data_IF_801929159574
#
_entry.id   IF_801929159574
#
_cell.length_a   1.000
_cell.length_b   1.000
_cell.length_c   1.000
_cell.angle_alpha   90.00
_cell.angle_beta   90.00
_cell.angle_gamma   90.00
#
_symmetry.space_group_name_H-M   'P 1'
#
loop_
_entity.id
_entity.type
_entity.pdbx_description
1 polymer ?
#
# COMPACT_ATOMS: atom_id res chain seq x y z
N UNK A 1 -6.39 -31.03 15.84
CA UNK A 1 -5.44 -29.98 14.95
C UNK A 1 -5.48 -28.94 16.22
N UNK A 2 -4.08 -27.76 16.71
CA UNK A 2 -4.28 -26.51 17.73
C UNK A 2 -4.41 -25.68 16.45
N UNK A 3 -5.32 -24.96 16.72
CA UNK A 3 -4.91 -23.08 15.43
C UNK A 3 -4.01 -22.60 16.25
N UNK A 4 -2.74 -22.58 15.72
CA UNK A 4 -1.22 -21.77 16.42
C UNK A 4 -1.76 -20.62 16.64
N UNK A 5 -1.71 -19.95 17.52
CA UNK A 5 -2.06 -18.57 17.78
C UNK A 5 -0.94 -17.73 16.84
N UNK A 6 -1.59 -16.85 15.93
CA UNK A 6 -1.09 -15.77 15.50
C UNK A 6 0.70 -15.76 15.88
N UNK A 7 1.30 -16.00 15.00
CA UNK A 7 2.69 -15.40 15.03
C UNK A 7 2.49 -14.07 15.26
N UNK A 8 3.87 -12.96 16.38
CA UNK A 8 3.87 -11.52 16.05
C UNK A 8 4.02 -11.39 14.90
N UNK A 9 4.57 -11.68 13.93
CA UNK A 9 5.01 -11.38 12.97
C UNK A 9 5.52 -12.84 11.72
N UNK A 10 5.66 -12.54 10.67
CA UNK A 10 5.64 -13.67 9.93
C UNK A 10 6.56 -13.05 8.64
N UNK A 11 7.78 -14.17 7.91
CA UNK A 11 8.69 -13.83 7.26
C UNK A 11 8.35 -12.78 6.17
N UNK A 12 8.49 -11.60 5.83
CA UNK A 12 8.10 -11.05 4.54
C UNK A 12 8.17 -11.75 3.71
N UNK A 13 9.24 -12.54 2.97
CA UNK A 13 9.63 -13.11 1.81
C UNK A 13 7.88 -14.06 1.94
N UNK A 14 7.89 -14.95 3.00
CA UNK A 14 6.98 -16.04 2.94
C UNK A 14 5.28 -15.15 2.33
N UNK A 15 4.94 -13.79 3.19
CA UNK A 15 3.80 -12.69 2.55
C UNK A 15 3.91 -12.75 1.03
N UNK A 16 5.14 -12.41 0.38
CA UNK A 16 5.82 -12.12 -0.96
C UNK A 16 4.69 -13.27 -1.64
N UNK A 17 5.60 -14.55 -1.09
CA UNK A 17 5.62 -15.39 -2.15
C UNK A 17 3.88 -15.74 -1.94
N UNK A 18 3.38 -15.91 -1.05
CA UNK A 18 1.78 -15.71 -0.80
C UNK A 18 1.29 -15.23 -2.06
N UNK A 19 1.37 -13.86 -2.07
CA UNK A 19 0.65 -12.84 -3.02
C UNK A 19 1.30 -13.08 -3.85
N UNK A 20 2.51 -13.52 -4.77
CA UNK A 20 2.50 -13.53 -6.24
C UNK A 20 1.60 -14.92 -6.76
N UNK A 21 1.85 -16.07 -5.49
CA UNK A 21 0.87 -17.45 -5.71
C UNK A 21 -0.54 -17.22 -6.23
N UNK A 22 -0.79 -15.97 -5.72
CA UNK A 22 -2.55 -15.77 -5.30
C UNK A 22 -2.60 -14.65 -7.04
N UNK A 23 -1.84 -13.91 -7.10
CA UNK A 23 -1.37 -13.16 -8.27
C UNK A 23 -1.65 -14.02 -9.66
N UNK A 24 -0.88 -15.24 -9.62
CA UNK A 24 -0.68 -15.98 -10.61
C UNK A 24 -1.85 -16.93 -10.76
N UNK A 25 -2.86 -17.45 -9.59
CA UNK A 25 -3.83 -18.63 -9.67
C UNK A 25 -4.82 -17.31 -9.93
N UNK A 26 -5.27 -16.39 -9.32
CA UNK A 26 -6.22 -15.92 -9.15
C UNK A 26 -6.23 -14.54 -10.14
N UNK A 27 -5.85 -13.44 -9.85
CA UNK A 27 -5.84 -13.10 -11.23
C UNK A 27 -5.15 -11.19 -9.77
N UNK A 28 -4.30 -10.44 -10.69
CA UNK A 28 -4.35 -9.13 -10.13
C UNK A 28 -4.98 -7.88 -9.01
N UNK A 29 -6.96 -7.95 -9.69
CA UNK A 29 -7.61 -7.97 -9.47
C UNK A 29 -8.13 -8.23 -7.60
N UNK A 30 -7.47 -9.38 -7.49
CA UNK A 30 -7.43 -10.00 -6.43
C UNK A 30 -6.61 -9.57 -4.77
N UNK A 31 -5.30 -9.22 -5.57
CA UNK A 31 -3.99 -8.40 -4.98
C UNK A 31 -4.13 -7.06 -4.92
N UNK A 32 -4.78 -6.92 -5.44
CA UNK A 32 -5.45 -5.22 -5.40
C UNK A 32 -6.47 -5.58 -4.46
N UNK A 33 -7.35 -5.80 -4.18
CA UNK A 33 -8.61 -5.99 -3.20
C UNK A 33 -8.16 -6.39 -1.86
N UNK A 34 -7.09 -7.11 -1.70
CA UNK A 34 -6.51 -7.72 -0.76
C UNK A 34 -5.44 -6.63 0.14
N UNK A 35 -4.81 -5.37 -1.13
CA UNK A 35 -4.31 -4.44 -0.81
C UNK A 35 -5.40 -3.40 -0.09
N UNK A 36 -6.50 -3.13 -0.34
CA UNK A 36 -7.28 -2.34 0.31
C UNK A 36 -7.37 -2.83 1.04
N UNK A 37 -7.57 -4.29 1.76
CA UNK A 37 -7.88 -4.53 3.19
C UNK A 37 -7.49 -4.11 3.99
N UNK A 38 -6.19 -3.63 3.53
CA UNK A 38 -5.10 -3.19 4.86
C UNK A 38 -5.54 -1.68 5.59
N UNK A 39 -5.59 -1.14 5.21
CA UNK A 39 -6.20 0.40 5.77
C UNK A 39 -7.27 0.52 6.80
N UNK A 40 -8.83 -1.02 6.07
CA UNK A 40 -9.44 -1.36 6.75
C UNK A 40 -9.62 -1.52 7.95
N UNK A 41 -8.38 -2.58 8.28
CA UNK A 41 -7.69 -3.69 9.73
C UNK A 41 -6.61 -2.65 10.67
N UNK A 42 -6.07 -1.92 9.65
CA UNK A 42 -4.84 -1.20 10.18
C UNK A 42 -5.45 -0.55 11.45
N UNK A 43 -4.80 0.13 12.60
CA UNK A 43 -5.43 0.63 13.89
C UNK A 43 -4.88 2.11 13.56
N UNK A 44 -5.87 3.25 13.16
CA UNK A 44 -5.04 4.62 12.79
C UNK A 44 -5.01 5.13 14.08
N UNK A 45 -4.16 6.14 14.73
CA UNK A 45 -4.33 7.02 16.07
C UNK A 45 -5.17 8.14 15.36
N UNK A 46 -5.89 8.36 16.27
CA UNK A 46 -6.99 8.74 16.33
C UNK A 46 -6.73 10.84 15.71
N UNK A 47 -5.34 11.29 15.83
CA UNK A 47 -5.32 12.35 15.45
C UNK A 47 -4.80 12.50 13.89
N UNK A 48 -4.43 11.28 13.39
CA UNK A 48 -4.52 10.73 11.72
C UNK A 48 -6.34 11.09 10.99
N UNK A 49 -6.37 12.31 11.19
CA UNK A 49 -8.04 12.36 10.24
C UNK A 49 -8.11 12.80 8.96
N UNK A 50 -7.06 12.83 8.09
CA UNK A 50 -7.37 13.12 6.63
C UNK A 50 -6.03 12.05 5.83
N UNK A 51 -6.71 12.06 4.38
CA UNK A 51 -5.87 10.87 3.34
C UNK A 51 -4.29 11.45 3.19
N UNK A 52 -4.24 12.90 3.51
CA UNK A 52 -2.77 13.94 3.08
C UNK A 52 -2.11 13.08 4.13
N UNK A 53 -2.57 13.02 5.69
CA UNK A 53 -1.34 12.74 6.71
C UNK A 53 -1.77 11.70 6.96
N UNK A 54 -2.84 10.41 6.29
CA UNK A 54 -2.13 9.13 6.09
C UNK A 54 -1.24 8.86 5.27
N UNK A 55 -0.60 9.48 4.11
CA UNK A 55 0.07 9.21 3.14
C UNK A 55 1.48 9.77 3.26
N UNK A 56 1.58 11.29 4.38
CA UNK A 56 2.78 11.31 4.98
C UNK A 56 3.59 10.64 6.09
N UNK A 57 2.72 10.12 6.83
CA UNK A 57 2.48 9.07 7.69
C UNK A 57 2.73 7.62 7.17
N UNK A 58 2.53 7.40 5.98
CA UNK A 58 2.44 5.92 5.03
C UNK A 58 4.09 5.17 5.45
N UNK A 59 5.10 5.29 5.51
CA UNK A 59 6.15 4.75 5.35
C UNK A 59 6.61 4.55 6.80
N UNK A 60 6.41 5.48 8.08
CA UNK A 60 6.59 5.08 9.30
C UNK A 60 5.62 4.13 9.68
N UNK A 61 4.45 4.08 9.22
CA UNK A 61 3.68 3.40 9.59
C UNK A 61 4.31 1.63 9.19
N UNK A 62 4.59 1.88 7.75
CA UNK A 62 4.68 0.77 7.02
C UNK A 62 6.78 0.18 7.66
N UNK A 63 7.56 1.01 8.38
CA UNK A 63 8.43 0.32 8.72
C UNK A 63 8.44 -0.38 10.13
N UNK A 64 6.94 0.40 10.80
CA UNK A 64 6.79 0.21 12.22
C UNK A 64 6.26 -1.33 12.57
N UNK A 65 5.46 -1.44 11.28
CA UNK A 65 5.39 -2.73 11.08
C UNK A 65 5.90 -4.23 10.61
N UNK A 66 7.22 -4.04 9.92
CA UNK A 66 8.34 -4.81 9.68
C UNK A 66 9.45 -5.00 10.43
N UNK A 67 8.64 -5.87 11.92
CA UNK A 67 10.34 -6.12 12.85
C UNK A 67 11.24 -6.91 12.63
N UNK A 68 12.19 -6.38 12.91
CA UNK A 68 13.44 -7.54 12.30
C UNK A 68 13.86 -7.00 10.73
N UNK A 69 12.56 -6.60 10.03
CA UNK A 69 13.51 -7.06 8.44
C UNK A 69 14.25 -5.56 8.04
N UNK A 70 15.97 -5.67 7.69
CA UNK A 70 16.81 -4.98 7.06
C UNK A 70 16.17 -4.62 5.73
N UNK A 71 16.72 -2.81 5.43
CA UNK A 71 16.85 -2.16 4.11
C UNK A 71 14.97 -3.18 3.05
N UNK A 72 14.31 -3.15 3.28
CA UNK A 72 12.79 -3.62 2.61
C UNK A 72 12.66 -2.67 1.79
N UNK A 73 13.72 -1.60 1.52
CA UNK A 73 12.83 -0.21 0.72
C UNK A 73 11.50 0.63 1.45
N UNK A 74 10.37 0.86 0.96
CA UNK A 74 9.56 1.92 2.12
C UNK A 74 8.39 2.59 0.63
N UNK A 75 7.76 3.43 0.90
CA UNK A 75 6.33 4.38 0.79
C UNK A 75 7.20 5.70 0.73
N UNK A 76 7.69 6.41 -1.03
CA UNK A 76 8.40 8.07 -0.18
C UNK A 76 6.82 8.73 -1.05
N UNK A 77 6.46 9.46 0.05
CA UNK A 77 5.50 10.72 -0.39
C UNK A 77 6.52 11.65 -0.41
N UNK A 78 5.83 12.45 -1.41
CA UNK A 78 6.12 13.65 -2.04
C UNK A 78 4.54 14.55 -2.43
N UNK A 79 4.55 15.89 -1.69
CA UNK A 79 3.39 16.34 -2.03
C UNK A 79 3.30 17.34 -3.43
N UNK A 80 2.43 17.42 -4.21
CA UNK A 80 2.81 18.14 -5.79
C UNK A 80 1.79 19.52 -4.99
N UNK A 81 0.84 19.15 -5.03
CA UNK A 81 -0.09 20.55 -4.52
C UNK A 81 -1.42 19.98 -3.43
N UNK A 82 -2.23 20.62 -3.18
CA UNK A 82 -3.13 20.52 -1.80
C UNK A 82 -3.97 19.49 -2.07
N UNK A 83 -4.29 18.89 -3.18
CA UNK A 83 -5.33 17.68 -3.72
C UNK A 83 -4.57 16.75 -4.81
N UNK A 84 -2.91 16.93 -4.83
CA UNK A 84 -2.15 15.60 -5.59
C UNK A 84 -1.04 15.99 -4.56
N UNK A 85 -0.78 13.94 -5.14
CA UNK A 85 0.69 13.79 -4.30
C UNK A 85 1.30 12.55 -5.36
N UNK A 86 2.77 12.49 -5.58
CA UNK A 86 3.27 11.70 -6.04
C UNK A 86 3.86 10.23 -4.67
N UNK A 87 3.72 9.14 -4.74
CA UNK A 87 4.33 8.20 -4.23
C UNK A 87 5.08 6.85 -4.80
N UNK A 88 6.18 7.21 -4.46
CA UNK A 88 7.25 6.20 -4.84
C UNK A 88 6.97 5.06 -3.88
N UNK A 89 7.29 3.75 -4.67
CA UNK A 89 6.99 2.50 -3.73
C UNK A 89 8.33 1.78 -4.29
N UNK A 90 8.96 1.51 -3.71
CA UNK A 90 10.47 0.71 -3.85
C UNK A 90 10.53 -0.79 -2.56
N UNK A 91 9.63 -0.35 -2.44
CA UNK A 91 9.29 -1.91 -1.37
C UNK A 91 8.86 -3.09 -1.84
N UNK A 92 8.94 -4.48 -1.78
CA UNK A 92 8.70 -5.20 -2.47
C UNK A 92 7.73 -5.87 -2.84
N UNK A 93 6.34 -5.35 -2.71
CA UNK A 93 5.22 -5.52 -2.80
C UNK A 93 4.91 -5.31 -4.48
N UNK A 94 4.03 -6.61 -4.83
CA UNK A 94 3.27 -5.99 -6.24
C UNK A 94 2.78 -5.11 -6.13
N UNK A 95 2.72 -4.38 -7.75
CA UNK A 95 2.54 -2.74 -7.67
C UNK A 95 0.81 -3.19 -7.79
N UNK A 96 -0.07 -3.98 -8.07
CA UNK A 96 -1.45 -3.88 -7.68
C UNK A 96 -2.29 -3.88 -6.32
N UNK A 97 -1.16 -4.42 -5.46
CA UNK A 97 -1.11 -4.15 -4.09
C UNK A 97 -1.26 -3.36 -3.18
N UNK A 98 0.30 -2.56 -3.84
CA UNK A 98 0.54 -0.85 -3.31
C UNK A 98 -0.72 -0.15 -3.87
N UNK A 99 -1.47 -0.09 -5.36
CA UNK A 99 -2.05 0.49 -5.58
C UNK A 99 -3.50 0.28 -4.68
N UNK A 100 -3.84 -0.58 -4.49
CA UNK A 100 -5.08 -1.27 -3.77
C UNK A 100 -5.02 -0.74 -2.23
N UNK A 101 -3.83 -0.81 -1.56
CA UNK A 101 -3.59 0.09 -0.41
C UNK A 101 -3.79 1.72 0.02
N UNK A 102 -3.33 2.24 -1.66
CA UNK A 102 -3.73 3.57 -1.77
C UNK A 102 -4.56 3.80 -1.61
N UNK A 103 -5.76 3.16 -2.20
CA UNK A 103 -7.21 2.95 -2.35
C UNK A 103 -7.98 3.24 -1.36
N UNK A 104 -7.94 1.89 -0.35
CA UNK A 104 -8.12 1.60 0.94
C UNK A 104 -8.09 3.23 1.69
N UNK A 105 -6.71 2.97 2.20
CA UNK A 105 -6.20 4.86 2.50
C UNK A 105 -7.53 5.84 2.31
N UNK A 106 -7.46 5.83 0.92
CA UNK A 106 -8.52 7.27 0.59
C UNK A 106 -9.88 6.83 1.26
N UNK A 107 -10.49 5.97 0.96
CA UNK A 107 -11.82 5.46 1.05
C UNK A 107 -12.16 5.43 2.52
N UNK A 108 -10.80 4.98 3.34
CA UNK A 108 -11.09 5.12 4.45
C UNK A 108 -11.44 7.03 5.53
N UNK A 109 -10.69 7.67 4.48
CA UNK A 109 -10.65 9.18 4.75
C UNK A 109 -11.71 10.01 3.90
N UNK A 110 -12.21 9.16 3.02
CA UNK A 110 -12.97 10.15 2.15
C UNK A 110 -14.90 9.91 2.76
N UNK A 111 -15.82 10.58 2.62
CA UNK A 111 -17.07 10.04 2.62
C UNK A 111 -17.79 9.93 1.84
N UNK A 112 -18.66 9.46 1.54
CA UNK A 112 -19.72 9.97 0.18
C UNK A 112 -19.93 11.06 -0.44
N UNK A 113 -19.89 11.28 -1.80
CA UNK A 113 -19.83 12.56 -2.22
C UNK A 113 -18.77 13.40 -2.28
N UNK A 114 -17.39 13.13 -2.18
CA UNK A 114 -16.27 13.55 -2.26
C UNK A 114 -15.71 13.09 -3.52
N UNK A 115 -14.58 13.86 -4.51
CA UNK A 115 -13.79 13.18 -5.22
C UNK A 115 -13.68 12.05 -5.34
N UNK A 116 -13.43 10.97 -6.38
CA UNK A 116 -12.36 9.51 -6.36
C UNK A 116 -11.13 9.65 -6.11
N UNK A 117 -10.85 9.28 -5.90
CA UNK A 117 -9.35 8.95 -6.19
C UNK A 117 -8.73 8.37 -7.35
N UNK A 118 -8.00 9.40 -8.17
CA UNK A 118 -7.63 8.83 -9.55
C UNK A 118 -5.75 8.55 -9.23
N UNK A 119 -5.66 7.38 -9.97
CA UNK A 119 -4.06 7.28 -9.69
C UNK A 119 -3.98 6.64 -11.09
N UNK A 120 -2.51 7.15 -11.34
CA UNK A 120 -1.88 7.01 -12.63
C UNK A 120 -0.32 6.58 -12.23
N UNK A 121 0.20 5.84 -12.81
CA UNK A 121 1.41 5.07 -13.01
C UNK A 121 2.08 6.06 -13.98
N UNK A 122 3.21 6.68 -13.46
CA UNK A 122 4.34 7.21 -14.11
C UNK A 122 4.97 5.93 -15.17
N UNK A 123 5.24 6.37 -16.33
CA UNK A 123 5.52 5.02 -17.26
C UNK A 123 6.46 4.56 -17.08
N UNK A 124 7.78 5.34 -16.71
CA UNK A 124 9.03 4.63 -16.41
C UNK A 124 9.00 3.45 -15.30
N UNK A 125 8.29 3.96 -14.29
CA UNK A 125 8.51 3.63 -12.82
C UNK A 125 7.12 2.90 -12.57
N UNK A 126 7.06 1.33 -13.04
CA UNK A 126 6.40 0.33 -13.03
C UNK A 126 6.83 -1.02 -13.01
N UNK A 127 6.81 -1.94 -11.59
CA UNK A 127 7.32 -2.76 -11.36
C UNK A 127 6.26 -4.23 -12.76
N UNK A 128 5.08 -3.83 -12.87
CA UNK A 128 4.49 -4.37 -13.92
C UNK A 128 4.83 -4.45 -14.83
N UNK A 129 5.84 -3.50 -15.27
CA UNK A 129 6.70 -3.62 -16.41
C UNK A 129 8.18 -3.43 -16.57
N UNK A 130 8.33 -4.41 -15.26
CA UNK A 130 9.74 -4.78 -15.23
C UNK A 130 10.92 -3.47 -14.41
N UNK A 131 9.91 -2.48 -13.88
CA UNK A 131 11.00 -1.70 -12.97
C UNK A 131 11.23 -1.98 -11.94
N UNK A 132 12.05 -1.48 -11.25
CA UNK A 132 12.49 -1.63 -9.49
C UNK A 132 11.78 -1.38 -8.08
N UNK A 133 10.98 -0.02 -8.84
CA UNK A 133 9.78 0.59 -8.25
C UNK A 133 8.40 0.88 -9.03
N UNK A 134 7.73 0.94 -8.12
CA UNK A 134 6.45 1.56 -8.69
C UNK A 134 6.39 3.75 -8.46
N UNK A 135 5.95 4.15 -9.14
CA UNK A 135 5.83 5.50 -9.11
C UNK A 135 4.12 5.70 -9.42
N UNK A 136 3.69 6.30 -8.30
CA UNK A 136 1.73 6.73 -8.76
C UNK A 136 1.93 8.23 -8.26
N UNK A 137 1.12 8.65 -9.39
CA UNK A 137 0.64 10.19 -9.37
C UNK A 137 -1.20 9.68 -8.84
N UNK A 138 -1.35 10.75 -7.51
CA UNK A 138 -2.25 10.74 -6.89
C UNK A 138 -2.97 12.10 -6.99
N UNK A 139 -4.17 12.10 -6.83
CA UNK A 139 -4.91 13.31 -7.39
C UNK A 139 -6.70 12.62 -6.86
N UNK A 140 -7.01 13.79 -5.88
CA UNK A 140 -8.20 13.44 -5.18
C UNK A 140 -8.95 15.10 -4.98
#
# INVERSE_FOLDING_TARGET
MSASSPRSCYPLADVLRCLEVIQERVGRVTVRAMGQQVPRHTAFPPHITSFAMALFLMNTAYLGNHQGAEDIGGYHHELVDGQSSRMRCDNPYPCDFNQGVLEGLHARFTGRGMLGLRIEHESEDCRARGATACTYRLKW
#
